data_IF_572895960096
#
_entry.id   IF_572895960096
#
_cell.length_a   1.000
_cell.length_b   1.000
_cell.length_c   1.000
_cell.angle_alpha   90.00
_cell.angle_beta   90.00
_cell.angle_gamma   90.00
#
_symmetry.space_group_name_H-M   'P 1'
#
loop_
_entity.id
_entity.type
_entity.pdbx_description
1 polymer ?
#
# COMPACT_ATOMS: atom_id res chain seq x y z
N UNK A 1 34.43 -0.62 16.63
CA UNK A 1 35.14 -1.95 16.55
C UNK A 1 33.54 -2.83 16.93
N UNK A 2 33.31 -3.44 15.99
CA UNK A 2 32.20 -3.93 15.89
C UNK A 2 31.89 -5.27 16.78
N UNK A 3 31.54 -5.16 18.27
CA UNK A 3 31.43 -6.85 18.88
C UNK A 3 30.16 -7.30 19.04
N UNK A 4 30.29 -7.69 17.65
CA UNK A 4 29.11 -8.73 17.60
C UNK A 4 29.67 -10.76 16.93
N UNK A 5 29.22 -11.32 17.76
CA UNK A 5 29.42 -12.70 17.61
C UNK A 5 30.70 -12.96 16.41
N UNK A 6 32.03 -12.97 16.34
CA UNK A 6 33.07 -13.47 15.45
C UNK A 6 32.83 -14.67 14.79
N UNK A 7 32.07 -15.46 15.59
CA UNK A 7 32.46 -17.13 15.22
C UNK A 7 31.27 -17.16 14.40
N UNK A 8 29.84 -16.39 14.55
CA UNK A 8 28.92 -16.42 13.89
C UNK A 8 27.90 -15.53 13.10
N UNK A 9 27.95 -15.87 11.43
CA UNK A 9 27.57 -14.93 10.12
C UNK A 9 26.14 -14.64 10.46
N UNK A 10 25.71 -15.19 10.88
CA UNK A 10 23.83 -15.39 11.36
C UNK A 10 23.07 -14.43 12.12
N UNK A 11 22.62 -13.46 12.03
CA UNK A 11 21.35 -12.26 13.23
C UNK A 11 20.36 -12.82 12.74
N UNK A 12 19.81 -13.20 13.68
CA UNK A 12 17.70 -13.02 13.69
C UNK A 12 17.30 -12.31 14.25
N UNK A 13 16.71 -11.35 14.08
CA UNK A 13 15.52 -9.98 14.70
C UNK A 13 14.27 -10.49 14.55
N UNK A 14 13.73 -11.18 15.68
CA UNK A 14 12.01 -11.29 15.72
C UNK A 14 11.61 -10.31 15.94
N UNK A 15 10.97 -9.44 15.66
CA UNK A 15 10.05 -8.63 16.06
C UNK A 15 10.33 -7.35 16.88
N UNK A 16 11.87 -7.19 16.84
CA UNK A 16 12.87 -5.82 17.22
C UNK A 16 12.00 -4.50 17.74
N UNK A 17 10.99 -4.36 16.77
CA UNK A 17 10.97 -2.88 16.58
C UNK A 17 9.62 -2.35 16.95
N UNK A 18 9.06 -3.08 17.89
CA UNK A 18 8.05 -2.89 17.74
C UNK A 18 7.53 -1.69 19.06
N UNK A 19 8.22 -1.45 19.45
CA UNK A 19 8.07 0.38 20.61
C UNK A 19 8.88 1.64 19.97
N UNK A 20 9.65 1.51 18.53
CA UNK A 20 10.39 2.74 18.35
C UNK A 20 9.37 3.49 17.18
N UNK A 21 9.87 4.84 17.65
CA UNK A 21 9.19 5.99 16.28
C UNK A 21 10.01 5.88 15.61
N UNK A 22 9.63 6.20 14.05
CA UNK A 22 9.78 6.66 12.80
C UNK A 22 11.02 6.90 12.53
N UNK A 23 11.76 7.42 13.44
CA UNK A 23 12.96 8.19 13.02
C UNK A 23 14.25 7.49 13.86
N UNK A 24 14.18 6.24 14.42
CA UNK A 24 14.46 5.18 15.00
C UNK A 24 14.12 4.23 14.21
N UNK A 25 13.44 3.68 13.20
CA UNK A 25 13.32 2.59 12.41
C UNK A 25 14.13 2.88 11.13
N UNK A 26 14.49 3.98 10.95
CA UNK A 26 15.16 4.44 9.92
C UNK A 26 17.00 4.25 10.08
N UNK A 27 16.87 4.42 11.06
CA UNK A 27 18.23 4.60 11.82
C UNK A 27 18.73 2.92 12.19
N UNK A 28 17.91 2.07 12.49
CA UNK A 28 17.78 0.35 12.34
C UNK A 28 18.09 -0.14 11.04
N UNK A 29 17.26 0.49 9.90
CA UNK A 29 17.18 0.02 8.37
C UNK A 29 18.94 0.19 8.36
N UNK A 30 19.17 1.44 7.58
CA UNK A 30 20.58 1.81 8.10
C UNK A 30 21.62 0.95 7.98
N UNK A 31 21.61 0.69 9.83
CA UNK A 31 22.37 0.35 10.68
C UNK A 31 22.62 -1.32 9.86
N UNK A 32 21.67 -1.87 9.64
CA UNK A 32 21.67 -3.28 9.49
C UNK A 32 21.57 -3.31 7.94
N UNK A 33 21.29 -2.25 6.83
CA UNK A 33 22.59 -2.53 6.07
C UNK A 33 24.03 -2.33 5.80
N UNK A 34 24.01 -1.00 6.31
CA UNK A 34 25.53 -0.48 6.19
C UNK A 34 26.47 -1.19 7.10
N UNK A 35 25.91 -1.47 8.48
CA UNK A 35 26.95 -2.07 9.02
C UNK A 35 26.89 -4.05 9.49
N UNK A 36 25.42 -4.49 9.05
CA UNK A 36 25.45 -6.02 9.15
C UNK A 36 25.33 -6.24 7.50
N UNK A 37 26.15 -6.12 6.41
CA UNK A 37 25.97 -6.23 5.32
C UNK A 37 26.50 -7.57 5.10
N UNK A 38 27.43 -8.07 5.44
CA UNK A 38 28.50 -9.22 5.64
C UNK A 38 27.68 -10.13 6.35
N UNK A 39 26.42 -9.88 7.01
CA UNK A 39 25.84 -10.87 7.72
C UNK A 39 24.85 -11.61 7.31
N UNK A 40 24.47 -12.99 7.40
CA UNK A 40 22.95 -13.37 6.71
C UNK A 40 21.75 -12.69 8.13
N UNK A 41 20.40 -12.20 7.50
CA UNK A 41 19.93 -11.20 8.13
C UNK A 41 18.73 -12.42 8.29
N UNK A 42 18.35 -12.97 9.44
CA UNK A 42 16.60 -13.44 8.81
C UNK A 42 15.71 -12.36 10.09
N UNK A 43 15.06 -11.84 9.74
CA UNK A 43 14.00 -10.94 9.95
C UNK A 43 12.66 -10.84 10.11
N UNK A 44 12.04 -11.04 11.62
CA UNK A 44 10.63 -11.27 11.61
C UNK A 44 9.67 -10.36 12.11
N UNK A 45 8.61 -9.73 11.28
CA UNK A 45 8.20 -8.26 12.31
C UNK A 45 6.69 -9.17 11.39
N UNK A 46 5.85 -7.96 12.69
CA UNK A 46 4.76 -7.93 12.57
C UNK A 46 3.81 -6.65 11.76
N UNK A 47 4.71 -5.99 12.16
CA UNK A 47 4.94 -4.42 11.69
C UNK A 47 5.19 -4.20 9.91
N UNK A 48 3.90 -4.08 9.37
CA UNK A 48 3.79 -3.73 8.12
C UNK A 48 4.54 -2.03 7.50
N UNK A 49 4.74 -1.17 8.30
CA UNK A 49 5.44 0.43 7.93
C UNK A 49 6.43 -0.09 8.33
N UNK A 50 7.18 -1.00 9.22
CA UNK A 50 8.72 -1.44 9.29
C UNK A 50 8.92 -1.99 7.75
N UNK A 51 8.40 -2.89 7.81
CA UNK A 51 8.75 -3.84 6.50
C UNK A 51 8.20 -3.14 5.40
N UNK A 52 8.03 -2.30 5.57
CA UNK A 52 7.65 -1.52 4.08
C UNK A 52 9.12 -0.50 4.10
N UNK A 53 9.32 0.36 4.94
CA UNK A 53 10.83 1.07 5.35
C UNK A 53 12.18 -0.29 4.83
N UNK A 54 11.92 -1.18 5.33
CA UNK A 54 13.42 -1.80 5.32
C UNK A 54 13.24 -2.52 3.89
N UNK A 55 12.29 -2.54 3.18
CA UNK A 55 12.31 -2.56 1.65
C UNK A 55 12.23 -1.28 1.18
N UNK A 56 12.28 -0.08 1.28
CA UNK A 56 12.27 0.90 1.02
C UNK A 56 13.76 1.04 1.23
N UNK A 57 14.48 1.17 2.25
CA UNK A 57 15.74 1.26 2.35
C UNK A 57 16.94 0.20 1.30
N UNK A 58 16.49 -1.21 1.83
CA UNK A 58 17.26 -2.02 0.19
C UNK A 58 16.95 -1.53 -0.86
N UNK A 59 15.35 -0.84 -1.44
CA UNK A 59 16.13 -0.32 -2.70
C UNK A 59 16.71 0.56 -3.12
N UNK A 60 16.86 1.82 -2.03
CA UNK A 60 17.91 3.11 -1.72
C UNK A 60 19.31 2.44 -1.44
N UNK A 61 19.80 1.68 -1.04
CA UNK A 61 21.18 0.81 -1.17
C UNK A 61 21.43 -0.03 -2.59
N UNK A 62 20.26 -0.51 -3.06
CA UNK A 62 20.49 -1.43 -4.51
C UNK A 62 20.83 -2.95 -4.02
N UNK A 63 20.43 -3.04 -2.85
CA UNK A 63 20.43 -4.53 -2.20
C UNK A 63 19.08 -5.45 -2.56
N UNK A 64 17.96 -4.86 -2.90
CA UNK A 64 16.87 -5.57 -2.79
C UNK A 64 16.78 -7.15 -3.27
N UNK A 65 17.85 -7.32 -4.26
CA UNK A 65 18.22 -9.06 -5.30
C UNK A 65 18.41 -9.84 -3.78
N UNK A 66 19.14 -9.16 -2.69
CA UNK A 66 19.85 -9.73 -2.16
C UNK A 66 19.12 -10.44 -0.60
N UNK A 67 17.69 -10.06 -0.95
CA UNK A 67 16.91 -10.25 0.13
C UNK A 67 15.57 -11.35 -0.05
N UNK A 68 15.12 -12.32 0.39
CA UNK A 68 14.59 -12.96 0.28
C UNK A 68 13.15 -13.06 1.36
N UNK A 69 12.08 -12.25 0.28
CA UNK A 69 10.36 -11.78 0.70
C UNK A 69 9.74 -12.63 1.22
N UNK A 70 8.89 -13.30 2.52
CA UNK A 70 8.49 -13.99 3.08
C UNK A 70 7.16 -13.74 3.42
N UNK A 71 6.07 -14.61 3.49
CA UNK A 71 4.86 -14.12 4.31
C UNK A 71 4.38 -15.61 4.99
N UNK A 72 4.49 -14.96 6.26
CA UNK A 72 3.54 -16.83 6.89
C UNK A 72 1.97 -15.97 7.14
N UNK A 73 1.08 -17.33 5.82
CA UNK A 73 -0.27 -16.90 5.62
C UNK A 73 -1.08 -17.30 6.43
N UNK A 74 -0.64 -18.63 7.14
CA UNK A 74 -1.13 -19.70 8.21
C UNK A 74 -0.56 -20.53 8.68
N UNK A 75 -1.13 -21.06 10.29
CA UNK A 75 0.17 -21.95 10.69
C UNK A 75 -0.74 -23.15 11.82
N UNK A 76 -0.86 -24.53 11.59
CA UNK A 76 -1.20 -25.36 13.14
C UNK A 76 0.14 -25.97 13.67
N UNK A 77 -0.32 -26.69 14.91
CA UNK A 77 0.66 -27.15 15.62
C UNK A 77 1.29 -28.15 15.02
N UNK A 78 0.70 -28.88 14.16
CA UNK A 78 1.03 -30.07 13.44
C UNK A 78 2.00 -29.84 12.13
N UNK A 79 1.33 -28.56 12.04
CA UNK A 79 2.27 -28.49 10.06
C UNK A 79 3.18 -27.23 10.40
N UNK A 80 2.93 -26.50 11.21
CA UNK A 80 3.97 -25.15 11.50
C UNK A 80 3.35 -24.53 10.73
N UNK A 81 4.20 -23.04 10.12
CA UNK A 81 4.05 -22.07 9.79
C UNK A 81 4.26 -22.05 7.91
N UNK A 82 3.28 -22.13 7.81
CA UNK A 82 3.04 -22.48 6.21
C UNK A 82 3.02 -20.76 5.38
N UNK A 83 4.73 -20.82 5.24
CA UNK A 83 5.12 -19.89 3.88
C UNK A 83 5.12 -19.82 2.80
N UNK A 84 4.83 -18.65 2.40
CA UNK A 84 4.73 -18.14 0.90
C UNK A 84 5.18 -17.12 0.37
N UNK A 85 6.02 -17.08 -0.81
CA UNK A 85 6.62 -15.29 -0.99
C UNK A 85 5.74 -14.56 -0.98
N UNK A 86 6.26 -13.10 -0.41
CA UNK A 86 5.41 -11.76 0.20
C UNK A 86 5.26 -11.44 -1.49
N UNK A 87 4.28 -11.00 -1.88
CA UNK A 87 3.33 -10.42 -2.79
C UNK A 87 2.79 -9.13 -2.47
N UNK A 88 3.10 -8.09 -3.09
CA UNK A 88 2.45 -6.95 -2.86
C UNK A 88 1.13 -6.68 -3.59
N UNK A 89 0.66 -6.05 -2.73
CA UNK A 89 -1.23 -6.35 -2.32
C UNK A 89 -2.24 -6.51 -4.00
N UNK A 90 -1.60 -5.72 -4.71
CA UNK A 90 -2.02 -6.55 -6.26
C UNK A 90 -1.80 -7.33 -6.89
N UNK A 91 -0.34 -7.82 -6.72
CA UNK A 91 -0.42 -9.13 -7.27
C UNK A 91 -0.75 -10.17 -6.67
N UNK A 92 -1.03 -10.40 -5.11
CA UNK A 92 -2.19 -11.17 -4.53
C UNK A 92 -3.83 -11.16 -4.87
N UNK A 93 -4.44 -10.25 -5.39
CA UNK A 93 -5.31 -10.13 -5.83
C UNK A 93 -5.22 -10.63 -7.23
N UNK A 94 -4.53 -10.16 -8.08
CA UNK A 94 -4.59 -10.78 -9.28
C UNK A 94 -4.29 -12.58 -9.27
N UNK A 95 -3.45 -13.14 -8.29
CA UNK A 95 -3.55 -14.17 -8.02
C UNK A 95 -5.08 -15.02 -7.64
N UNK A 96 -5.51 -14.67 -6.81
CA UNK A 96 -7.14 -15.05 -6.18
C UNK A 96 -7.84 -14.76 -7.68
N UNK A 97 -7.94 -13.75 -8.39
CA UNK A 97 -8.64 -13.61 -9.53
C UNK A 97 -8.30 -14.44 -10.37
N UNK A 98 -6.83 -15.66 -10.90
CA UNK A 98 -6.53 -15.94 -11.58
C UNK A 98 -7.03 -17.64 -11.01
N UNK A 99 -7.63 -17.85 -9.85
CA UNK A 99 -7.80 -19.15 -9.47
C UNK A 99 -9.13 -18.96 -8.98
N UNK A 100 -10.22 -17.82 -9.74
CA UNK A 100 -11.20 -17.88 -9.28
C UNK A 100 -11.94 -18.26 -8.21
N UNK A 101 -11.29 -17.41 -6.93
CA UNK A 101 -11.47 -17.01 -6.20
C UNK A 101 -12.11 -15.64 -5.61
N UNK A 102 -13.05 -15.45 -6.15
CA UNK A 102 -13.97 -13.83 -6.34
C UNK A 102 -14.29 -13.47 -5.10
N UNK A 103 -14.54 -14.44 -3.80
CA UNK A 103 -14.53 -13.77 -2.55
C UNK A 103 -13.38 -12.97 -1.82
N UNK A 104 -12.49 -13.82 -2.23
CA UNK A 104 -10.74 -13.67 -1.72
C UNK A 104 -10.38 -12.20 -2.37
N UNK A 105 -10.45 -12.28 -3.82
CA UNK A 105 -10.17 -11.30 -4.40
C UNK A 105 -10.93 -9.43 -4.31
N UNK A 106 -12.42 -9.91 -3.71
CA UNK A 106 -13.68 -9.11 -3.86
C UNK A 106 -12.97 -8.13 -2.44
N UNK A 107 -12.35 -9.48 -1.45
CA UNK A 107 -12.12 -8.84 0.43
C UNK A 107 -11.20 -8.19 0.36
N UNK A 108 -9.90 -8.24 -0.95
CA UNK A 108 -8.59 -7.83 -0.60
C UNK A 108 -9.18 -6.83 -1.65
N UNK A 109 -9.74 -6.85 -2.61
CA UNK A 109 -9.96 -5.44 -3.47
C UNK A 109 -10.69 -4.16 -2.16
N UNK A 110 -11.66 -4.94 -1.71
CA UNK A 110 -12.10 -3.76 -0.86
C UNK A 110 -10.78 -3.09 0.06
N UNK A 111 -10.45 -4.22 0.90
CA UNK A 111 -9.16 -3.40 1.90
C UNK A 111 -8.23 -2.80 1.14
N UNK A 112 -8.01 -3.05 -0.09
CA UNK A 112 -7.08 -1.97 -0.94
C UNK A 112 -7.67 -0.87 -1.26
N UNK A 113 -9.05 -0.39 -1.36
CA UNK A 113 -9.69 0.81 -2.16
C UNK A 113 -9.58 1.38 -0.28
N UNK A 114 -9.86 0.76 0.90
CA UNK A 114 -10.11 1.80 1.68
C UNK A 114 -8.55 2.26 2.22
N UNK A 115 -7.88 1.47 1.83
CA UNK A 115 -6.22 2.10 1.92
C UNK A 115 -5.69 3.20 1.17
N UNK A 116 -6.37 2.82 -0.38
CA UNK A 116 -6.23 4.13 -1.41
C UNK A 116 -6.87 5.28 -1.02
N UNK A 117 -8.23 5.30 -0.80
CA UNK A 117 -8.71 6.59 -0.50
C UNK A 117 -8.27 7.23 0.95
N UNK A 118 -8.07 6.10 2.03
CA UNK A 118 -7.01 7.11 3.52
C UNK A 118 -5.66 7.76 2.85
N UNK A 119 -4.99 7.25 1.63
CA UNK A 119 -3.67 8.00 1.33
C UNK A 119 -4.47 8.81 0.66
N UNK A 120 -5.05 8.99 0.08
CA UNK A 120 -5.79 10.38 -1.21
C UNK A 120 -6.14 11.78 0.19
N UNK A 121 -6.70 11.33 0.91
CA UNK A 121 -7.55 12.06 1.72
C UNK A 121 -5.80 12.28 3.01
N UNK A 122 -5.58 11.73 2.84
CA UNK A 122 -4.12 12.14 3.67
C UNK A 122 -3.35 13.34 3.47
N UNK A 123 -2.83 12.80 2.12
CA UNK A 123 -1.82 13.35 1.33
C UNK A 123 -2.29 14.15 0.51
N UNK A 124 -3.65 14.28 0.25
CA UNK A 124 -4.49 16.00 -0.41
C UNK A 124 -4.81 16.20 0.77
N UNK A 125 -4.62 16.39 2.06
CA UNK A 125 -5.47 17.48 3.01
C UNK A 125 -6.83 17.29 3.22
N UNK A 126 -7.58 16.18 2.80
CA UNK A 126 -9.04 16.19 2.86
C UNK A 126 -9.75 16.61 4.17
N UNK A 127 -10.30 17.55 4.30
CA UNK A 127 -11.17 17.53 5.54
C UNK A 127 -12.12 16.34 5.93
N UNK A 128 -11.87 15.34 6.57
CA UNK A 128 -12.72 13.91 7.09
C UNK A 128 -12.69 13.71 8.66
N UNK A 129 -13.98 13.98 9.22
CA UNK A 129 -14.25 13.56 10.46
C UNK A 129 -13.83 12.70 11.18
N UNK A 130 -13.38 12.87 12.40
CA UNK A 130 -12.19 11.83 13.15
C UNK A 130 -13.26 10.71 13.11
N UNK A 131 -14.33 10.53 13.75
CA UNK A 131 -15.51 9.38 13.60
C UNK A 131 -15.32 8.28 12.50
N UNK A 132 -14.83 8.75 11.20
CA UNK A 132 -14.88 7.83 10.26
C UNK A 132 -13.30 7.38 9.41
N UNK A 133 -12.52 8.11 10.14
CA UNK A 133 -11.21 7.32 10.04
C UNK A 133 -11.22 5.79 10.99
N UNK A 134 -11.80 6.25 11.89
CA UNK A 134 -11.72 5.07 13.02
C UNK A 134 -12.65 3.72 12.77
N UNK A 135 -13.87 4.28 11.58
CA UNK A 135 -14.71 3.46 11.55
C UNK A 135 -14.75 2.67 9.97
N UNK A 136 -13.53 3.21 9.56
CA UNK A 136 -13.13 2.69 8.17
C UNK A 136 -14.22 2.82 6.98
N UNK A 137 -15.52 3.54 6.97
CA UNK A 137 -16.39 3.62 5.45
C UNK A 137 -16.37 4.45 4.53
N UNK A 138 -15.75 3.40 3.84
CA UNK A 138 -15.29 2.93 2.22
C UNK A 138 -16.33 4.62 1.62
N UNK A 139 -17.51 4.16 1.58
CA UNK A 139 -18.36 5.56 1.62
C UNK A 139 -17.91 6.54 1.02
N UNK A 140 -18.00 6.71 2.72
CA UNK A 140 -17.55 8.48 3.40
C UNK A 140 -16.09 8.74 2.77
N UNK A 141 -15.24 8.20 3.09
CA UNK A 141 -13.84 8.08 2.35
C UNK A 141 -14.27 8.46 1.17
N UNK A 142 -14.94 7.56 0.55
CA UNK A 142 -14.61 7.65 -0.74
C UNK A 142 -15.36 9.83 -2.16
N UNK A 143 -16.34 9.74 -0.87
CA UNK A 143 -17.12 10.84 -1.03
C UNK A 143 -15.89 12.27 -0.62
N UNK A 144 -15.64 12.08 0.35
CA UNK A 144 -14.29 12.95 0.82
C UNK A 144 -13.25 13.38 -0.21
N UNK A 145 -12.80 12.43 -0.73
CA UNK A 145 -11.49 12.22 -1.13
C UNK A 145 -11.85 12.90 -2.66
N UNK A 146 -13.18 12.28 -3.59
CA UNK A 146 -13.61 12.64 -4.78
C UNK A 146 -13.56 14.32 -4.27
N UNK A 147 -14.75 14.97 -3.59
CA UNK A 147 -14.60 16.54 -3.17
C UNK A 147 -13.98 17.00 -2.85
N UNK A 148 -12.79 16.69 -2.72
CA UNK A 148 -11.37 17.20 -2.16
C UNK A 148 -10.86 17.41 -3.25
N UNK A 149 -10.55 16.33 -4.82
CA UNK A 149 -10.13 16.51 -6.07
C UNK A 149 -10.88 17.41 -6.67
N UNK A 150 -12.04 17.32 -6.98
CA UNK A 150 -13.06 18.51 -8.02
C UNK A 150 -12.41 19.87 -7.28
N UNK A 151 -12.61 20.00 -5.93
CA UNK A 151 -12.15 21.48 -5.19
C UNK A 151 -10.67 21.82 -5.08
N UNK A 152 -9.71 21.05 -4.85
CA UNK A 152 -8.30 20.93 -5.04
C UNK A 152 -7.86 21.36 -6.48
N UNK A 153 -8.01 20.60 -7.22
CA UNK A 153 -6.86 20.65 -8.29
C UNK A 153 -7.68 21.99 -9.64
N UNK A 154 -7.23 22.25 -10.56
CA UNK A 154 -7.27 23.14 -11.51
C UNK A 154 -6.32 22.52 -12.64
N UNK A 155 -5.34 21.68 -12.65
CA UNK A 155 -5.01 21.17 -13.87
C UNK A 155 -6.24 20.43 -14.16
N UNK A 156 -7.35 20.83 -15.49
CA UNK A 156 -8.28 20.42 -16.08
C UNK A 156 -7.82 18.85 -16.66
N UNK A 157 -6.63 18.33 -17.21
CA UNK A 157 -6.27 17.14 -17.58
C UNK A 157 -6.28 15.93 -16.49
N UNK A 158 -5.44 16.72 -15.79
CA UNK A 158 -5.16 15.31 -14.35
C UNK A 158 -6.91 15.29 -13.75
N UNK A 159 -7.45 16.35 -13.52
CA UNK A 159 -8.69 16.45 -13.04
C UNK A 159 -9.93 15.43 -13.59
N UNK A 160 -9.89 15.78 -14.88
CA UNK A 160 -10.50 14.38 -16.07
C UNK A 160 -10.19 13.38 -16.05
N UNK A 161 -9.31 12.95 -15.86
CA UNK A 161 -8.51 11.56 -15.74
C UNK A 161 -9.17 11.13 -14.33
N UNK A 162 -8.70 11.61 -13.29
CA UNK A 162 -8.78 11.08 -12.07
C UNK A 162 -10.59 11.06 -11.67
N UNK A 163 -11.57 12.58 -11.65
CA UNK A 163 -12.45 12.23 -12.24
C UNK A 163 -13.29 10.61 -12.72
N UNK A 164 -12.92 10.85 -13.91
CA UNK A 164 -13.79 9.12 -14.94
C UNK A 164 -12.96 8.17 -13.98
N UNK A 165 -11.60 7.84 -13.37
CA UNK A 165 -11.36 6.97 -12.53
C UNK A 165 -12.71 6.68 -11.28
N UNK A 166 -12.54 7.79 -10.57
CA UNK A 166 -13.91 7.44 -9.17
C UNK A 166 -14.99 7.49 -9.76
N UNK A 167 -15.26 7.79 -11.19
CA UNK A 167 -17.00 7.25 -11.68
C UNK A 167 -16.68 5.72 -12.02
N UNK A 168 -15.91 5.27 -12.36
CA UNK A 168 -15.95 3.77 -12.89
C UNK A 168 -15.72 2.98 -11.84
N UNK A 169 -15.32 3.44 -10.44
CA UNK A 169 -14.86 2.66 -9.07
C UNK A 169 -16.04 2.71 -8.47
N UNK A 170 -17.68 4.29 -8.54
CA UNK A 170 -18.53 4.05 -8.33
C UNK A 170 -19.36 2.64 -9.00
N UNK A 171 -19.66 2.55 -10.12
CA UNK A 171 -19.99 1.30 -10.92
C UNK A 171 -19.88 0.01 -10.58
N UNK A 172 -18.63 -0.26 -9.80
CA UNK A 172 -18.49 -1.39 -9.36
C UNK A 172 -18.20 -1.94 -7.62
N UNK A 173 -18.12 -0.37 -7.41
CA UNK A 173 -18.10 -0.27 -5.20
C UNK A 173 -19.03 -1.12 -4.92
N UNK A 174 -20.46 -1.42 -5.22
CA UNK A 174 -21.16 -2.48 -4.81
C UNK A 174 -20.51 -4.17 -4.88
N UNK A 175 -19.80 -4.57 -5.90
CA UNK A 175 -19.16 -5.56 -5.75
C UNK A 175 -18.19 -5.99 -4.66
N UNK A 176 -17.38 -5.41 -4.75
CA UNK A 176 -16.68 -5.07 -3.38
C UNK A 176 -17.45 -5.29 -1.78
N UNK A 177 -18.87 -4.32 -1.83
CA UNK A 177 -19.27 -4.51 -0.75
C UNK A 177 -19.86 -5.81 -0.24
N UNK A 178 -20.28 -6.56 -1.48
CA UNK A 178 -21.10 -7.71 -1.58
C UNK A 178 -20.21 -8.73 -1.13
N UNK A 179 -19.09 -8.97 -1.82
CA UNK A 179 -18.05 -9.54 -1.88
C UNK A 179 -17.58 -9.69 -0.41
N UNK A 180 -17.34 -8.63 0.16
CA UNK A 180 -16.22 -8.43 1.60
C UNK A 180 -17.20 -9.05 2.74
N UNK A 181 -18.38 -9.20 2.50
CA UNK A 181 -19.45 -9.39 3.97
C UNK A 181 -19.74 -10.80 4.10
N UNK A 182 -20.37 -11.44 4.81
CA UNK A 182 -21.17 -13.15 4.60
C UNK A 182 -23.00 -12.45 4.04
N UNK A 183 -23.02 -12.26 2.62
CA UNK A 183 -24.04 -11.87 1.69
C UNK A 183 -24.21 -13.03 0.54
N UNK A 184 -25.45 -13.05 1.33
CA UNK A 184 -26.55 -14.28 0.13
C UNK A 184 -25.86 -13.67 -1.65
N UNK A 185 -25.97 -12.49 -2.07
CA UNK A 185 -26.01 -12.13 -3.23
C UNK A 185 -24.49 -12.51 -3.50
N UNK A 186 -23.69 -12.70 -2.77
CA UNK A 186 -22.18 -13.23 -3.58
C UNK A 186 -21.92 -14.22 -4.60
N UNK A 187 -23.03 -14.99 -4.54
CA UNK A 187 -22.93 -16.58 -5.62
C UNK A 187 -23.34 -16.13 -6.51
N UNK A 188 -24.17 -14.83 -7.17
CA UNK A 188 -25.00 -14.23 -8.15
C UNK A 188 -23.74 -13.40 -8.57
N UNK A 189 -22.37 -13.04 -7.81
CA UNK A 189 -21.58 -12.42 -9.00
C UNK A 189 -20.32 -13.46 -9.18
N UNK A 190 -19.92 -12.64 -10.30
CA UNK A 190 -19.19 -13.72 -11.30
C UNK A 190 -17.70 -12.94 -10.95
N UNK A 191 -16.63 -14.09 -11.27
CA UNK A 191 -15.15 -13.48 -11.12
C UNK A 191 -14.65 -12.26 -11.64
N UNK A 192 -15.49 -12.15 -12.62
CA UNK A 192 -15.51 -10.91 -13.73
C UNK A 192 -15.95 -9.70 -13.28
N UNK A 193 -16.60 -9.94 -12.73
CA UNK A 193 -17.21 -8.35 -11.49
C UNK A 193 -16.31 -8.21 -10.51
N UNK A 194 -15.76 -9.10 -9.72
CA UNK A 194 -14.42 -8.88 -8.62
C UNK A 194 -13.91 -8.74 -9.38
N UNK A 195 -13.26 -8.82 -11.09
CA UNK A 195 -12.08 -8.65 -11.23
C UNK A 195 -12.00 -7.12 -11.90
N UNK A 196 -13.43 -6.91 -12.49
CA UNK A 196 -13.57 -5.51 -12.51
C UNK A 196 -13.36 -4.52 -11.75
N UNK A 197 -13.97 -4.70 -10.09
CA UNK A 197 -13.76 -3.90 -9.21
C UNK A 197 -12.46 -3.82 -9.05
N UNK A 198 -11.64 -5.31 -8.75
CA UNK A 198 -10.50 -4.83 -8.53
C UNK A 198 -9.69 -4.06 -9.21
N UNK A 199 -9.71 -3.93 -10.41
CA UNK A 199 -8.79 -3.27 -11.38
C UNK A 199 -9.28 -1.40 -11.06
N UNK A 200 -10.76 -1.44 -11.34
CA UNK A 200 -11.13 -0.09 -10.92
C UNK A 200 -10.51 0.84 -9.27
N UNK A 201 -10.11 -0.02 -8.33
CA UNK A 201 -9.76 0.27 -7.40
C UNK A 201 -7.68 0.52 -7.67
N UNK A 202 -7.08 -0.26 -8.83
CA UNK A 202 -6.05 -0.12 -8.70
C UNK A 202 -5.94 0.67 -10.23
N UNK A 203 -6.80 1.46 -10.69
CA UNK A 203 -6.72 2.40 -11.56
C UNK A 203 -6.52 3.78 -10.96
N UNK A 204 -7.41 3.88 -9.98
CA UNK A 204 -7.48 5.03 -9.20
C UNK A 204 -6.52 5.15 -8.24
N UNK A 205 -6.22 3.74 -7.70
CA UNK A 205 -4.47 4.09 -7.11
C UNK A 205 -3.35 5.03 -7.79
N UNK A 206 -3.50 4.03 -9.31
CA UNK A 206 -2.51 4.14 -10.14
C UNK A 206 -2.16 5.80 -10.51
N UNK A 207 -3.66 6.56 -10.69
CA UNK A 207 -4.09 7.76 -10.80
C UNK A 207 -3.35 9.16 -10.13
N UNK A 208 -2.86 8.75 -8.65
CA UNK A 208 -2.12 9.28 -7.69
C UNK A 208 -0.81 8.88 -7.49
N UNK A 209 -0.33 8.02 -8.31
CA UNK A 209 1.50 7.45 -8.55
C UNK A 209 1.88 8.68 -9.40
N UNK A 210 3.51 8.93 -9.39
CA UNK A 210 4.32 9.34 -10.37
C UNK A 210 4.86 8.42 -11.49
N UNK A 211 4.69 8.89 -12.40
CA UNK A 211 4.36 8.36 -13.59
C UNK A 211 6.25 7.84 -14.10
N UNK A 212 6.99 8.44 -12.85
CA UNK A 212 8.58 8.64 -13.45
C UNK A 212 8.94 7.27 -12.29
N UNK A 213 8.49 7.45 -10.85
CA UNK A 213 9.17 6.77 -9.74
C UNK A 213 7.98 6.13 -8.43
N UNK A 214 7.03 5.82 -9.29
CA UNK A 214 5.91 5.00 -8.63
C UNK A 214 5.43 5.86 -7.05
N UNK A 215 5.71 6.64 -6.52
CA UNK A 215 5.71 7.26 -4.74
C UNK A 215 4.24 7.85 -5.68
N UNK A 216 3.35 7.94 -4.20
CA UNK A 216 2.01 8.76 -3.98
C UNK A 216 2.26 10.26 -4.36
N UNK A 217 1.82 10.88 -4.69
CA UNK A 217 2.19 12.36 -4.82
C UNK A 217 1.22 13.28 -3.63
N UNK A 218 1.76 14.04 -3.33
CA UNK A 218 1.39 14.83 -1.80
C UNK A 218 1.24 16.21 -2.45
N UNK A 219 -0.10 17.10 -1.67
CA UNK A 219 -0.12 18.14 -1.70
C UNK A 219 0.59 19.49 -0.77
N UNK A 220 1.03 20.22 -1.44
CA UNK A 220 2.10 21.09 -0.74
C UNK A 220 1.25 22.20 -0.56
N UNK A 221 0.67 22.61 0.54
CA UNK A 221 -0.22 24.13 0.59
C UNK A 221 0.71 25.55 0.19
N UNK A 222 2.10 25.59 0.79
CA UNK A 222 3.12 26.30 0.30
C UNK A 222 3.24 26.55 -1.26
N UNK A 223 3.36 25.52 -2.16
CA UNK A 223 3.29 25.55 -3.27
C UNK A 223 1.99 25.69 -4.38
N UNK A 224 0.87 25.21 -3.75
CA UNK A 224 -0.32 25.48 -4.40
C UNK A 224 -0.44 24.33 -5.74
N UNK A 225 0.66 23.24 -4.85
CA UNK A 225 0.57 21.73 -6.34
C UNK A 225 0.83 20.66 -5.75
N UNK A 226 0.09 19.86 -6.17
CA UNK A 226 0.26 18.19 -5.27
C UNK A 226 1.80 17.95 -6.59
N UNK A 227 2.53 17.29 -5.57
CA UNK A 227 4.03 16.95 -6.12
C UNK A 227 4.22 15.40 -5.78
N UNK A 228 5.57 14.98 -6.56
CA UNK A 228 5.77 13.97 -6.49
C UNK A 228 6.96 14.52 -5.33
N UNK A 229 7.01 13.73 -3.71
CA UNK A 229 7.81 13.97 -2.67
C UNK A 229 9.05 12.82 -2.56
N UNK A 230 9.30 12.46 -3.63
CA UNK A 230 10.90 11.65 -4.00
C UNK A 230 11.71 12.65 -4.67
N UNK A 231 12.62 13.33 -3.78
CA UNK A 231 13.81 13.88 -4.03
C UNK A 231 14.76 13.57 -4.80
N UNK A 232 14.72 12.09 -4.99
CA UNK A 232 15.57 11.61 -6.31
C UNK A 232 14.89 11.21 -7.52
N UNK A 233 13.55 11.52 -7.79
CA UNK A 233 12.96 11.52 -8.72
C UNK A 233 13.04 12.13 -9.88
N UNK A 234 13.52 11.74 -11.13
CA UNK A 234 14.29 11.96 -12.18
C UNK A 234 13.27 13.02 -13.20
N UNK A 235 12.08 12.71 -13.20
CA UNK A 235 10.49 13.40 -13.59
C UNK A 235 9.46 13.65 -12.92
N UNK A 236 9.66 14.40 -11.80
CA UNK A 236 8.89 14.34 -10.57
C UNK A 236 7.13 14.94 -11.25
N UNK A 237 6.12 14.80 -11.31
CA UNK A 237 4.80 15.24 -11.53
C UNK A 237 4.45 16.32 -10.86
N UNK A 238 4.13 17.16 -11.40
CA UNK A 238 3.66 18.34 -10.85
C UNK A 238 2.76 18.75 -11.08
N UNK A 239 0.60 18.99 -10.27
CA UNK A 239 -0.28 18.83 -10.82
C UNK A 239 -0.81 20.47 -9.80
N UNK A 240 -0.83 21.52 -10.94
CA UNK A 240 -1.54 22.58 -10.35
C UNK A 240 -2.93 22.27 -9.33
N UNK A 241 -2.79 23.20 -8.30
CA UNK A 241 -3.95 23.39 -7.40
C UNK A 241 -4.37 24.51 -7.01
N UNK A 242 -5.64 25.05 -6.44
CA UNK A 242 -6.13 26.46 -6.26
C UNK A 242 -5.25 26.58 -4.66
#
# INVERSE_FOLDING_TARGET
MKKFNEGCSLIVLDDVVTTVDAGHRENICKLLLEEFGDKQLIITTHDEIWYGQLCASQRAYKMEGNFERLNIVDWTVDMGPKIRPYKPRWERIQGKIAEGDKTGAGNDGRQYLEWVLKMICINTNAPVPVNNWEKGMVGDLLNHARKRIETLVIDDSYKNRVSLAFTELERTTMYGNILSHDNPLAEGLSIAEAKSFCNCVHELHGSFLCPSCGHLIEYYPNLNKLICPNVKCKDPIEVKTN
#
